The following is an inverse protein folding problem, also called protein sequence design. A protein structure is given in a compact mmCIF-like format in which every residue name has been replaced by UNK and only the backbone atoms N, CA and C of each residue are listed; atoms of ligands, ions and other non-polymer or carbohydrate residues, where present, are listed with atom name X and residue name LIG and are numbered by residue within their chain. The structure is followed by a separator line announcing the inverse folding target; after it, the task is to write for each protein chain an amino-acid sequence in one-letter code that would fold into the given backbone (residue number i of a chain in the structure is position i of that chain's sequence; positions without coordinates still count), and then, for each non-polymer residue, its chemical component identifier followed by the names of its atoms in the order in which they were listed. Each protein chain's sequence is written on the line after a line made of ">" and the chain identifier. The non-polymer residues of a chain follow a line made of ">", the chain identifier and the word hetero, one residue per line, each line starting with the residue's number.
data_IF_251635753222
#
_entry.id   IF_251635753222
#
_cell.length_a   1.000
_cell.length_b   1.000
_cell.length_c   1.000
_cell.angle_alpha   90.00
_cell.angle_beta   90.00
_cell.angle_gamma   90.00
#
_symmetry.space_group_name_H-M   'P 1'
#
loop_
_entity.id
_entity.type
_entity.pdbx_description
1 polymer ?
#
# COMPACT_ATOMS: atom_id res chain seq x y z
N UNK A 1 -10.16 -10.58 -20.24
CA UNK A 1 -10.82 -10.28 -19.46
C UNK A 1 -10.81 -10.45 -18.59
N UNK A 2 -9.83 -11.42 -17.52
CA UNK A 2 -10.15 -11.70 -15.91
C UNK A 2 -10.92 -10.75 -15.26
N UNK A 3 -12.56 -11.30 -14.73
CA UNK A 3 -13.11 -10.57 -13.69
C UNK A 3 -12.24 -11.01 -12.96
N UNK A 4 -11.90 -9.83 -12.04
CA UNK A 4 -11.04 -10.03 -10.67
C UNK A 4 -12.22 -10.09 -9.53
N UNK A 5 -11.90 -11.87 -8.98
CA UNK A 5 -12.36 -12.23 -7.75
C UNK A 5 -12.79 -10.73 -6.94
N UNK A 6 -14.42 -10.62 -6.49
CA UNK A 6 -14.64 -9.64 -5.70
C UNK A 6 -13.85 -9.35 -4.66
N UNK A 7 -12.76 -8.71 -3.98
CA UNK A 7 -12.00 -8.89 -2.81
C UNK A 7 -12.93 -8.76 -2.01
N UNK A 8 -12.31 -9.80 -0.92
CA UNK A 8 -13.46 -10.34 0.60
C UNK A 8 -12.48 -9.96 1.57
N UNK A 9 -13.05 -8.94 2.40
CA UNK A 9 -12.28 -8.84 3.64
C UNK A 9 -12.53 -9.73 4.78
N UNK A 10 -11.30 -10.34 5.13
CA UNK A 10 -11.19 -11.40 6.44
C UNK A 10 -10.53 -10.78 7.31
N UNK A 11 -10.69 -11.11 8.93
CA UNK A 11 -10.07 -10.41 10.11
C UNK A 11 -9.95 -12.14 10.35
N UNK A 12 -8.61 -12.42 11.11
CA UNK A 12 -8.44 -12.99 11.83
C UNK A 12 -7.57 -12.76 12.54
N UNK A 13 -7.70 -13.34 14.07
CA UNK A 13 -7.01 -12.88 15.39
C UNK A 13 -5.93 -13.89 15.66
N UNK A 14 -4.44 -13.54 15.89
CA UNK A 14 -3.23 -14.10 16.30
C UNK A 14 -2.96 -13.96 17.76
N UNK A 15 -2.06 -14.37 18.47
CA UNK A 15 -1.32 -14.18 19.94
C UNK A 15 -1.41 -12.57 20.13
N UNK A 16 -0.91 -11.79 19.17
CA UNK A 16 -0.39 -10.91 19.35
C UNK A 16 -1.18 -9.64 18.86
N UNK A 17 -2.03 -9.82 18.06
CA UNK A 17 -3.07 -8.74 17.59
C UNK A 17 -4.15 -9.38 16.26
N UNK A 18 -4.09 -8.82 15.04
CA UNK A 18 -4.96 -8.96 13.99
C UNK A 18 -4.21 -9.23 12.55
N UNK A 19 -4.59 -10.33 11.54
CA UNK A 19 -4.45 -10.03 10.40
C UNK A 19 -5.62 -10.06 9.42
N UNK A 20 -6.07 -9.24 9.21
CA UNK A 20 -6.82 -8.08 8.01
C UNK A 20 -6.13 -8.97 6.44
N UNK A 21 -7.06 -9.59 5.64
CA UNK A 21 -6.51 -10.17 4.23
C UNK A 21 -7.93 -10.68 3.43
N UNK A 22 -7.42 -10.08 1.74
CA UNK A 22 -8.08 -10.65 0.98
C UNK A 22 -8.78 -12.26 0.65
N UNK A 23 -9.24 -13.21 0.89
CA UNK A 23 -9.37 -14.77 0.83
C UNK A 23 -9.31 -15.23 -0.08
N UNK A 24 -9.44 -14.52 -1.13
CA UNK A 24 -9.39 -14.81 -3.02
C UNK A 24 -7.98 -14.75 -3.34
N UNK A 25 -7.00 -13.96 -2.36
CA UNK A 25 -5.31 -14.11 -2.78
C UNK A 25 -4.66 -15.04 -1.67
N UNK A 26 -4.86 -14.95 -0.62
CA UNK A 26 -4.30 -16.03 0.31
C UNK A 26 -5.91 -16.84 0.82
N UNK A 27 -5.25 -18.23 1.34
CA UNK A 27 -6.34 -19.23 1.95
C UNK A 27 -6.00 -19.18 3.16
N UNK A 28 -4.93 -19.17 3.66
CA UNK A 28 -4.45 -19.13 4.67
C UNK A 28 -3.74 -17.52 5.33
N UNK A 29 -3.32 -17.60 6.35
CA UNK A 29 -2.35 -16.29 6.89
C UNK A 29 -2.06 -16.91 8.04
N UNK A 30 -0.43 -16.09 8.13
CA UNK A 30 0.00 -16.10 9.63
C UNK A 30 1.20 -15.01 9.70
N UNK A 31 1.80 -14.47 10.80
CA UNK A 31 2.33 -13.29 11.14
C UNK A 31 3.71 -13.72 10.46
N UNK A 32 3.93 -15.12 9.94
CA UNK A 32 5.21 -15.40 9.17
C UNK A 32 5.17 -14.46 7.60
N UNK A 33 3.70 -14.56 6.88
CA UNK A 33 3.79 -13.78 5.94
C UNK A 33 3.87 -12.33 5.37
N UNK A 34 4.39 -11.61 6.49
CA UNK A 34 4.80 -10.54 7.05
C UNK A 34 6.60 -10.40 7.46
N UNK A 35 6.95 -11.70 7.51
CA UNK A 35 8.48 -11.69 7.26
C UNK A 35 9.19 -11.99 5.93
N UNK A 36 9.95 -11.23 5.34
CA UNK A 36 10.72 -11.00 4.07
C UNK A 36 11.29 -12.22 3.93
N UNK A 37 11.99 -12.90 4.89
CA UNK A 37 12.52 -14.30 4.80
C UNK A 37 11.89 -15.52 4.52
N UNK A 38 10.77 -15.13 4.62
CA UNK A 38 9.75 -16.69 4.51
C UNK A 38 9.40 -16.78 3.14
N UNK A 39 9.68 -15.61 2.34
CA UNK A 39 9.23 -15.82 0.93
C UNK A 39 10.44 -15.94 -0.02
N UNK A 40 10.93 -16.87 -0.93
CA UNK A 40 11.37 -17.82 -1.43
C UNK A 40 12.46 -16.83 -2.53
N UNK A 41 11.79 -15.92 -2.60
CA UNK A 41 12.40 -15.09 -3.32
C UNK A 41 11.91 -13.26 -2.97
N UNK A 42 12.75 -12.74 -1.54
CA UNK A 42 12.51 -11.12 -1.45
C UNK A 42 13.63 -10.89 -1.66
N UNK A 43 13.28 -9.54 -2.16
CA UNK A 43 14.18 -8.22 -2.53
C UNK A 43 13.86 -6.69 -1.69
N UNK A 44 15.16 -6.51 -1.10
CA UNK A 44 14.62 -5.28 -0.52
C UNK A 44 15.06 -4.36 -1.84
N UNK A 45 13.42 -3.17 -1.29
CA UNK A 45 13.94 -1.74 -2.46
C UNK A 45 15.40 -1.07 -2.49
N UNK A 46 16.50 -1.00 -3.28
CA UNK A 46 17.35 -0.24 -3.59
C UNK A 46 16.66 1.02 -3.28
N UNK A 47 15.76 1.80 -3.83
CA UNK A 47 15.24 3.15 -3.70
C UNK A 47 14.86 3.75 -2.35
N UNK A 48 16.13 3.99 -1.36
CA UNK A 48 16.07 5.19 -0.83
C UNK A 48 15.77 6.36 -1.03
N UNK A 49 15.05 6.97 -2.37
CA UNK A 49 14.62 8.06 -2.65
C UNK A 49 13.14 8.21 -2.34
N UNK A 50 13.42 8.98 -1.27
CA UNK A 50 11.89 9.24 -0.21
C UNK A 50 11.27 8.49 1.04
N UNK A 51 11.48 7.43 0.78
CA UNK A 51 10.79 6.70 1.51
C UNK A 51 11.48 5.93 3.16
N UNK A 52 10.96 6.40 3.97
CA UNK A 52 10.99 6.46 5.15
C UNK A 52 10.97 4.53 5.95
N UNK A 53 10.50 3.84 5.17
CA UNK A 53 10.63 2.39 5.05
C UNK A 53 11.14 1.32 4.31
N UNK A 54 10.88 0.18 5.26
CA UNK A 54 11.50 -1.03 4.85
C UNK A 54 10.32 -1.16 3.69
N UNK A 55 10.36 -1.59 2.39
CA UNK A 55 9.62 -1.87 1.55
C UNK A 55 10.85 -3.13 0.90
N UNK A 56 9.53 -4.22 0.69
CA UNK A 56 10.21 -5.81 0.40
C UNK A 56 9.30 -5.80 -0.92
N UNK A 57 9.84 -5.80 -2.12
CA UNK A 57 9.22 -6.81 -3.31
C UNK A 57 9.15 -8.37 -2.99
N UNK A 58 8.12 -9.05 -2.75
CA UNK A 58 8.15 -10.34 -2.62
C UNK A 58 7.45 -10.91 -3.69
N UNK A 59 8.13 -12.19 -4.07
CA UNK A 59 7.72 -13.48 -5.37
C UNK A 59 7.34 -14.70 -4.80
N UNK A 60 5.89 -14.51 -5.28
CA UNK A 60 5.14 -16.29 -4.69
C UNK A 60 5.21 -16.90 -6.58
N UNK A 61 6.02 -18.00 -7.12
CA UNK A 61 5.55 -17.89 -8.36
C UNK A 61 5.69 -17.08 -9.31
N UNK A 62 4.33 -17.02 -9.96
CA UNK A 62 3.85 -15.75 -10.98
C UNK A 62 3.06 -14.24 -10.18
N UNK A 63 2.80 -14.44 -8.97
CA UNK A 63 2.34 -13.57 -8.18
C UNK A 63 3.47 -12.65 -7.74
N UNK A 64 3.07 -10.74 -7.83
CA UNK A 64 4.34 -10.33 -7.46
C UNK A 64 3.41 -9.30 -5.74
N UNK A 65 4.16 -8.91 -4.78
CA UNK A 65 3.91 -8.32 -3.71
C UNK A 65 4.86 -7.44 -2.87
N UNK A 66 4.08 -6.63 -2.74
CA UNK A 66 4.85 -5.68 -2.07
C UNK A 66 4.69 -5.65 -0.61
N UNK A 67 5.51 -5.93 0.30
CA UNK A 67 5.33 -5.65 1.62
C UNK A 67 6.24 -4.06 1.95
N UNK A 68 5.23 -3.40 3.32
CA UNK A 68 5.76 -2.19 3.19
C UNK A 68 5.40 -2.57 4.86
N UNK A 69 6.85 -2.16 6.10
CA UNK A 69 6.49 -1.94 7.14
C UNK A 69 6.72 -0.79 7.50
N UNK A 70 5.42 -0.21 8.68
CA UNK A 70 5.34 1.03 9.02
C UNK A 70 6.57 1.48 10.25
N UNK A 71 7.24 3.04 9.74
CA UNK A 71 8.02 3.67 10.35
C UNK A 71 7.60 5.11 10.74
N UNK A 72 7.58 5.12 12.13
CA UNK A 72 7.79 6.56 12.80
C UNK A 72 8.60 7.66 11.64
N UNK A 73 8.22 8.86 11.04
CA UNK A 73 9.25 9.98 10.94
C UNK A 73 9.24 11.08 12.12
N UNK A 74 10.19 11.69 11.63
CA UNK A 74 10.57 13.07 12.72
C UNK A 74 11.17 12.53 13.93
N UNK A 75 11.01 13.69 14.77
CA UNK A 75 12.31 13.62 16.13
C UNK A 75 11.60 12.19 16.98
N UNK A 76 10.29 11.97 16.94
CA UNK A 76 9.60 10.60 17.63
C UNK A 76 10.51 9.40 17.75
N UNK A 77 10.94 9.38 16.79
CA UNK A 77 11.85 7.96 15.79
C UNK A 77 12.97 7.66 16.61
N UNK A 78 13.42 8.69 17.21
CA UNK A 78 14.75 8.85 18.48
C UNK A 78 14.23 7.86 19.79
N UNK A 79 13.00 7.86 20.05
CA UNK A 79 12.84 6.68 21.36
C UNK A 79 12.03 5.76 20.42
N UNK A 80 11.29 5.43 19.38
CA UNK A 80 10.53 4.44 19.01
C UNK A 80 10.29 4.10 17.46
N UNK A 81 11.30 3.90 17.05
CA UNK A 81 11.43 4.07 15.30
C UNK A 81 9.97 3.52 14.67
N UNK A 82 9.39 1.97 15.41
CA UNK A 82 8.13 1.42 14.34
C UNK A 82 7.23 0.88 15.11
N UNK A 83 7.02 1.87 16.74
CA UNK A 83 5.54 1.09 17.37
C UNK A 83 4.60 2.65 17.61
N UNK A 84 3.81 2.37 17.29
CA UNK A 84 2.46 3.50 17.49
C UNK A 84 1.41 3.03 18.83
N UNK A 85 1.11 4.56 19.05
CA UNK A 85 -0.25 4.28 20.18
C UNK A 85 -1.09 3.10 19.92
N UNK A 86 -1.65 2.51 20.83
CA UNK A 86 -2.87 1.63 20.68
C UNK A 86 -3.78 2.12 20.80
N UNK A 87 -5.04 2.88 19.91
CA UNK A 87 -5.90 2.77 20.24
C UNK A 87 -7.38 2.26 19.95
N UNK A 88 -7.06 1.20 19.31
CA UNK A 88 -7.73 -0.24 18.93
C UNK A 88 -7.60 0.06 17.78
N UNK A 89 -8.02 -1.64 17.11
CA UNK A 89 -7.85 -2.50 15.85
C UNK A 89 -8.40 -1.64 15.02
N UNK A 90 -9.59 -0.60 14.58
CA UNK A 90 -10.18 -0.50 13.28
C UNK A 90 -9.22 1.30 13.48
N UNK A 91 -8.18 1.44 14.04
CA UNK A 91 -7.41 2.79 14.16
C UNK A 91 -6.03 2.52 13.77
N UNK A 92 -5.52 1.30 14.07
CA UNK A 92 -4.44 1.28 12.87
C UNK A 92 -3.75 1.23 11.94
N UNK A 93 -2.74 1.56 11.80
CA UNK A 93 -2.74 2.11 9.92
C UNK A 93 -2.58 1.12 9.03
N UNK A 94 -1.96 0.13 9.66
CA UNK A 94 -2.34 -0.69 8.24
C UNK A 94 -3.43 -1.40 8.21
N UNK A 95 -4.64 -1.72 8.80
CA UNK A 95 -5.88 -1.66 9.25
C UNK A 95 -6.77 -0.66 8.30
N UNK A 96 -6.34 0.33 8.24
CA UNK A 96 -6.97 1.99 7.89
C UNK A 96 -6.53 1.65 6.65
N UNK A 97 -5.41 1.54 6.11
CA UNK A 97 -5.08 1.56 4.68
C UNK A 97 -5.66 0.29 4.10
N UNK A 98 -5.34 -0.65 4.18
CA UNK A 98 -5.92 -1.81 3.64
C UNK A 98 -7.59 -1.57 3.38
N UNK A 99 -8.36 -1.32 4.33
CA UNK A 99 -9.15 -0.37 4.09
C UNK A 99 -9.81 0.47 3.26
N UNK A 100 -8.88 1.58 3.22
CA UNK A 100 -8.93 2.75 1.87
C UNK A 100 -8.51 2.06 0.98
N UNK A 101 -8.05 0.94 0.36
CA UNK A 101 -7.34 0.68 -0.79
C UNK A 101 -8.23 -0.30 -1.17
N UNK A 102 -9.03 -1.15 -0.57
CA UNK A 102 -10.34 -2.16 -0.58
C UNK A 102 -10.99 -0.99 -1.53
N UNK A 103 -11.76 0.26 -0.62
CA UNK A 103 -12.59 0.66 -0.89
C UNK A 103 -12.50 1.16 -2.21
N UNK A 104 -11.17 1.58 -2.49
CA UNK A 104 -10.66 2.56 -4.03
C UNK A 104 -10.71 1.44 -4.85
N UNK A 105 -10.34 0.14 -4.42
CA UNK A 105 -10.51 -0.97 -5.97
C UNK A 105 -11.74 -1.42 -6.39
N UNK A 106 -12.32 -1.30 -5.02
CA UNK A 106 -13.47 -1.49 -5.68
C UNK A 106 -14.77 -0.74 -6.21
N UNK A 107 -14.36 0.36 -6.40
CA UNK A 107 -14.39 1.72 -7.16
C UNK A 107 -13.69 1.44 -8.55
N UNK A 108 -12.98 0.52 -8.79
CA UNK A 108 -12.02 0.64 -9.93
C UNK A 108 -11.09 1.64 -9.73
N UNK A 109 -11.03 2.33 -9.23
CA UNK A 109 -9.50 3.25 -9.76
C UNK A 109 -8.37 2.71 -9.02
N UNK A 110 -7.50 3.14 -9.97
CA UNK A 110 -6.05 2.61 -9.66
C UNK A 110 -5.32 2.70 -8.99
N UNK A 111 -5.24 1.88 -8.03
CA UNK A 111 -4.36 1.77 -6.58
C UNK A 111 -3.74 0.25 -6.68
N UNK A 112 -3.11 -0.01 -5.94
CA UNK A 112 -2.48 -1.66 -6.02
C UNK A 112 -3.95 -2.31 -5.38
N UNK A 113 -4.04 -3.75 -5.64
CA UNK A 113 -4.56 -4.46 -4.84
C UNK A 113 -4.55 -4.96 -3.44
N UNK A 114 -4.97 -4.39 -2.11
CA UNK A 114 -4.72 -4.73 -1.25
C UNK A 114 -4.62 -6.25 -0.88
N UNK A 115 -3.35 -6.99 -0.51
CA UNK A 115 -3.71 -8.92 0.17
C UNK A 115 -3.62 -8.65 1.47
N UNK A 116 -3.08 -8.21 1.99
CA UNK A 116 -2.82 -8.57 3.60
C UNK A 116 -2.34 -7.56 4.12
N UNK A 117 -2.68 -7.17 5.72
CA UNK A 117 -1.98 -6.50 6.42
C UNK A 117 -2.28 -6.61 7.76
N UNK A 118 -1.22 -6.35 8.78
CA UNK A 118 -1.30 -7.36 10.28
C UNK A 118 -0.92 -6.05 11.08
N UNK A 119 -1.21 -6.08 12.85
CA UNK A 119 -0.98 -5.26 13.64
C UNK A 119 -0.23 -5.98 14.88
N UNK A 120 0.82 -5.77 15.27
CA UNK A 120 1.21 -7.20 16.71
C UNK A 120 1.49 -6.00 17.78
N UNK A 121 0.47 -5.87 18.79
CA UNK A 121 0.75 -5.40 19.87
C UNK A 121 1.45 -5.67 20.82
N UNK A 122 1.90 -4.72 21.65
CA UNK A 122 2.96 -5.21 22.87
C UNK A 122 2.17 -3.95 24.11
N UNK A 123 1.26 -4.30 24.81
CA UNK A 123 1.16 -3.26 25.68
C UNK A 123 0.44 -2.05 25.63
N UNK A 124 0.71 -0.33 25.23
CA UNK A 124 0.58 0.11 24.82
C UNK A 124 0.66 0.46 23.15
N UNK A 125 1.38 -0.12 22.88
CA UNK A 125 2.38 0.21 21.65
C UNK A 125 2.16 -0.95 20.41
N UNK A 126 1.62 -0.64 18.70
CA UNK A 126 1.80 -1.75 17.67
C UNK A 126 2.77 -1.38 17.17
N UNK A 127 3.02 -2.37 16.02
CA UNK A 127 3.82 -2.55 14.66
C UNK A 127 2.93 -2.93 13.95
N UNK A 128 3.16 -2.40 12.74
CA UNK A 128 2.05 -3.26 11.55
C UNK A 128 2.96 -3.08 9.88
N UNK A 129 2.50 -3.84 9.21
CA UNK A 129 2.81 -3.90 7.97
C UNK A 129 1.60 -4.16 6.90
N UNK A 130 1.91 -3.87 5.73
CA UNK A 130 0.68 -4.03 4.81
C UNK A 130 1.26 -4.78 3.40
N UNK A 131 0.80 -5.61 2.61
CA UNK A 131 1.30 -6.19 1.64
C UNK A 131 -0.06 -5.85 0.67
N UNK A 132 0.61 -5.13 -0.39
CA UNK A 132 -0.54 -4.90 -1.39
C UNK A 132 -0.01 -6.49 -2.81
N UNK A 133 -0.87 -6.08 -3.82
CA UNK A 133 0.03 -6.61 -5.11
C UNK A 133 0.89 -5.42 -5.73
N UNK A 134 1.86 -6.07 -6.55
CA UNK A 134 2.88 -5.08 -7.62
C UNK A 134 2.29 -4.66 -8.35
N UNK A 135 1.95 -3.25 -8.46
CA UNK A 135 1.58 -2.97 -9.56
C UNK A 135 2.64 -3.24 -11.01
N UNK A 136 2.37 -3.82 -11.67
CA UNK A 136 3.56 -4.27 -12.91
C UNK A 136 4.17 -3.24 -13.69
N UNK A 137 5.73 -3.29 -14.30
CA UNK A 137 6.28 -2.04 -14.75
C UNK A 137 5.87 -0.74 -14.45
N UNK A 138 5.79 0.19 -13.48
CA UNK A 138 5.45 1.22 -13.31
C UNK A 138 7.19 1.69 -12.76
N UNK A 139 7.04 3.17 -13.06
CA UNK A 139 8.04 4.09 -12.26
C UNK A 139 7.54 5.32 -11.92
N UNK A 140 7.86 6.43 -10.67
CA UNK A 140 7.49 7.21 -10.23
C UNK A 140 7.51 8.26 -11.64
N UNK A 141 6.40 9.31 -11.47
CA UNK A 141 5.92 10.21 -11.90
C UNK A 141 6.95 11.28 -12.25
N UNK A 142 7.79 11.45 -10.80
CA UNK A 142 9.00 12.13 -10.84
C UNK A 142 10.09 11.61 -11.98
N UNK A 143 10.26 10.58 -12.11
CA UNK A 143 11.36 9.52 -12.78
C UNK A 143 10.81 10.04 -14.21
N UNK A 144 9.38 9.64 -14.56
CA UNK A 144 8.75 9.68 -15.75
C UNK A 144 9.10 11.14 -16.57
N UNK A 145 8.39 12.31 -16.11
CA UNK A 145 8.80 13.52 -16.33
C UNK A 145 10.74 13.93 -16.51
N UNK A 146 11.29 13.17 -15.81
CA UNK A 146 13.14 13.62 -16.24
C UNK A 146 13.42 13.37 -17.20
N UNK A 147 12.80 11.75 -17.77
CA UNK A 147 13.33 11.04 -18.76
C UNK A 147 12.47 10.73 -19.66
N UNK A 148 11.67 11.32 -20.18
CA UNK A 148 10.94 11.32 -21.18
C UNK A 148 10.07 12.65 -21.95
N UNK A 149 10.21 12.71 -23.12
CA UNK A 149 8.97 13.58 -23.80
C UNK A 149 7.48 13.67 -23.55
N UNK A 150 7.03 14.01 -22.76
CA UNK A 150 5.55 13.98 -22.32
C UNK A 150 4.55 14.34 -23.23
N UNK A 151 3.91 13.13 -23.57
CA UNK A 151 2.71 13.52 -24.59
C UNK A 151 1.83 14.60 -24.61
N UNK A 152 1.51 15.91 -25.16
CA UNK A 152 0.59 16.65 -24.86
C UNK A 152 -0.88 16.44 -24.08
N UNK A 153 -1.16 15.19 -24.08
CA UNK A 153 -3.03 14.77 -23.26
C UNK A 153 -2.50 13.73 -21.96
N UNK A 154 -0.79 13.91 -21.60
CA UNK A 154 -0.96 13.00 -20.65
C UNK A 154 -1.20 13.72 -19.43
N UNK A 155 -1.00 15.01 -19.41
CA UNK A 155 -1.53 15.70 -18.03
C UNK A 155 -3.08 16.12 -17.57
N UNK A 156 -3.63 16.17 -18.99
CA UNK A 156 -5.12 16.11 -18.65
C UNK A 156 -5.63 14.76 -18.53
N UNK A 157 -5.26 13.53 -19.07
CA UNK A 157 -5.45 12.25 -18.09
C UNK A 157 -5.06 12.16 -17.00
N UNK A 158 -4.15 13.05 -16.69
CA UNK A 158 -3.61 12.66 -15.08
C UNK A 158 -5.17 13.33 -14.45
N UNK A 159 -5.31 14.51 -14.92
CA UNK A 159 -6.16 15.50 -14.14
C UNK A 159 -7.23 14.87 -13.95
N UNK A 160 -7.71 14.49 -15.12
CA UNK A 160 -9.22 13.71 -14.79
C UNK A 160 -8.61 12.28 -13.98
N UNK A 161 -7.78 11.64 -13.97
CA UNK A 161 -7.70 10.66 -12.95
C UNK A 161 -7.85 11.08 -11.93
N UNK A 162 -7.40 11.81 -11.14
CA UNK A 162 -6.93 12.78 -9.78
C UNK A 162 -8.54 13.12 -9.21
N UNK A 163 -9.14 13.54 -10.57
CA UNK A 163 -10.19 14.06 -10.43
C UNK A 163 -11.65 12.96 -9.58
N UNK A 164 -11.09 12.02 -10.12
CA UNK A 164 -11.97 10.40 -9.94
C UNK A 164 -11.40 10.06 -8.46
N UNK A 165 -10.59 10.18 -8.32
CA UNK A 165 -10.15 9.80 -6.69
C UNK A 165 -10.67 11.10 -6.21
N UNK A 166 -10.83 12.17 -5.78
CA UNK A 166 -11.86 13.18 -5.46
C UNK A 166 -13.21 13.05 -5.70
N UNK A 167 -13.73 12.76 -6.51
CA UNK A 167 -15.23 12.35 -6.89
C UNK A 167 -15.56 11.93 -5.93
N UNK A 168 -14.89 10.31 -5.06
CA UNK A 168 -15.20 9.54 -3.79
C UNK A 168 -14.60 9.97 -2.80
N UNK A 169 -14.53 11.50 -2.15
CA UNK A 169 -14.18 11.60 -1.22
C UNK A 169 -12.57 11.47 -0.88
N UNK A 170 -11.67 10.85 -1.70
CA UNK A 170 -10.32 10.47 -1.44
C UNK A 170 -9.36 12.00 -0.84
N UNK A 171 -9.01 11.78 0.19
CA UNK A 171 -8.22 13.18 0.96
C UNK A 171 -6.51 12.26 0.96
N UNK A 172 -5.74 11.88 0.06
CA UNK A 172 -4.42 11.73 0.53
C UNK A 172 -3.44 11.96 1.31
N UNK A 173 -3.46 12.88 1.63
CA UNK A 173 -2.54 13.85 2.46
C UNK A 173 -1.23 14.29 2.24
N UNK A 174 -0.60 13.06 1.41
CA UNK A 174 0.62 12.91 1.04
C UNK A 174 0.79 12.78 -0.71
N UNK A 175 0.15 13.31 -1.56
CA UNK A 175 0.13 13.21 -3.17
C UNK A 175 1.27 14.26 -3.47
N UNK A 176 2.11 13.14 -4.12
CA UNK A 176 3.61 13.88 -4.43
C UNK A 176 3.96 13.33 -6.09
N UNK A 177 4.73 13.72 -6.63
CA UNK A 177 5.12 12.68 -7.63
C UNK A 177 6.13 11.80 -7.16
N UNK A 178 6.04 11.18 -6.44
CA UNK A 178 6.47 9.87 -6.26
C UNK A 178 5.79 8.61 -6.12
N UNK A 179 4.55 9.39 -5.27
CA UNK A 179 3.08 8.50 -4.84
C UNK A 179 2.27 8.65 -6.02
N UNK A 180 2.56 9.25 -7.63
CA UNK A 180 2.20 8.78 -8.56
C UNK A 180 2.77 7.86 -9.36
N UNK A 181 2.45 7.05 -9.60
CA UNK A 181 3.40 5.53 -10.52
C UNK A 181 2.70 5.79 -11.83
N UNK A 182 3.56 5.57 -12.78
CA UNK A 182 3.44 5.48 -14.37
C UNK A 182 3.88 4.50 -15.10
N UNK A 183 2.57 3.47 -15.59
CA UNK A 183 2.62 2.09 -16.50
C UNK A 183 3.20 2.76 -17.90
N UNK A 184 3.83 1.47 -18.43
CA UNK A 184 4.33 1.57 -19.70
C UNK A 184 3.14 2.06 -20.77
N UNK A 185 2.05 2.31 -20.43
CA UNK A 185 0.85 2.69 -21.42
C UNK A 185 0.07 4.10 -20.75
N UNK A 186 1.46 4.60 -20.00
CA UNK A 186 1.25 5.83 -19.40
C UNK A 186 -0.48 6.06 -18.45
N UNK A 187 -1.03 5.05 -18.29
CA UNK A 187 -1.84 4.99 -16.80
C UNK A 187 -0.97 5.39 -15.80
N UNK A 188 -1.97 5.72 -15.29
CA UNK A 188 -1.39 6.54 -13.83
C UNK A 188 -1.89 5.66 -12.47
N UNK A 189 -1.14 5.08 -11.90
CA UNK A 189 -2.07 4.68 -10.52
C UNK A 189 -1.48 5.17 -9.01
N UNK A 190 -1.85 5.73 -8.30
CA UNK A 190 -1.34 5.92 -6.92
C UNK A 190 -1.41 5.17 -5.64
N UNK A 191 -0.20 5.30 -4.90
CA UNK A 191 0.16 4.58 -4.25
C UNK A 191 -0.03 5.50 -2.77
N UNK A 192 0.72 4.78 -1.58
CA UNK A 192 0.94 5.19 0.12
C UNK A 192 -0.20 6.08 0.18
N UNK A 193 -1.14 5.23 1.19
CA UNK A 193 -2.57 6.25 1.30
C UNK A 193 -2.34 5.88 2.94
N UNK A 194 -0.70 5.67 3.49
CA UNK A 194 -1.39 5.57 5.20
C UNK A 194 -1.91 6.64 5.55
N UNK A 195 -1.86 7.94 5.67
CA UNK A 195 -2.45 9.33 6.30
C UNK A 195 -3.83 9.56 5.80
N UNK A 196 -4.17 8.39 4.54
CA UNK A 196 -5.15 8.79 3.54
C UNK A 196 -6.52 8.70 4.10
N UNK A 197 -7.28 9.14 3.70
CA UNK A 197 -9.42 8.87 4.44
C UNK A 197 -10.72 9.48 3.10
N UNK A 198 -11.30 9.26 3.22
CA UNK A 198 -12.34 9.65 2.53
C UNK A 198 -13.12 10.68 3.62
N UNK A 199 -13.40 11.53 2.83
CA UNK A 199 -13.86 13.17 3.31
C UNK A 199 -15.46 13.41 2.67
N UNK A 200 -16.48 13.24 2.88
CA UNK A 200 -17.22 14.12 2.68
C UNK A 200 -17.63 15.70 2.28
#
# INVERSE_FOLDING_TARGET
>A
MYKDKVLTEIVQNTELGSIIFDNTIFEEVSQELFSPSSWLHSKKSSNEIGGRGNVYFLNDGDKKYVLKHYFRGGLVSKFSYDSYLWLGENKTRSFREWRLLKFLYDKNLPVPRPAAANYQKNNYLYKADIITQQIPEVQPLATFIAEKTIPNNFWCKLGYQIANFHFVGLFHADLNAFNIQIDKSHKSWLIDFDKGSIRE
#
